data_IF_835252783581
#
_entry.id   IF_835252783581
#
_cell.length_a   1.000
_cell.length_b   1.000
_cell.length_c   1.000
_cell.angle_alpha   90.00
_cell.angle_beta   90.00
_cell.angle_gamma   90.00
#
_symmetry.space_group_name_H-M   'P 1'
#
loop_
_entity.id
_entity.type
_entity.pdbx_description
1 polymer ?
#
# COMPACT_ATOMS: atom_id res chain seq x y z
N UNK A 1 -7.83 -9.27 -15.66
CA UNK A 1 -6.49 -9.58 -15.42
C UNK A 1 -6.73 -11.34 -16.12
N UNK A 2 -7.60 -11.86 -15.70
CA UNK A 2 -7.45 -13.49 -15.73
C UNK A 2 -7.18 -13.87 -17.62
N UNK A 3 -7.80 -13.01 -18.42
CA UNK A 3 -7.73 -13.31 -19.80
C UNK A 3 -6.43 -12.69 -20.23
N UNK A 4 -5.62 -11.57 -19.77
CA UNK A 4 -4.35 -11.42 -20.41
C UNK A 4 -3.61 -12.71 -19.85
N UNK A 5 -3.78 -13.13 -18.82
CA UNK A 5 -2.79 -14.67 -18.42
C UNK A 5 -3.08 -15.51 -19.12
N UNK A 6 -4.20 -15.69 -19.68
CA UNK A 6 -4.43 -16.11 -20.68
C UNK A 6 -3.57 -16.05 -22.46
N UNK A 7 -4.51 -15.31 -22.46
CA UNK A 7 -3.45 -14.32 -24.23
C UNK A 7 -2.08 -14.68 -23.79
N UNK A 8 -1.51 -14.55 -22.32
CA UNK A 8 0.26 -14.31 -22.47
C UNK A 8 0.19 -16.37 -22.21
N UNK A 9 -0.35 -16.70 -22.54
CA UNK A 9 -0.25 -18.30 -22.54
C UNK A 9 0.31 -18.65 -20.88
N UNK A 10 0.09 -17.62 -19.61
CA UNK A 10 0.45 -17.83 -18.22
C UNK A 10 -0.60 -19.36 -17.46
N UNK A 11 0.10 -20.28 -17.06
CA UNK A 11 -0.61 -21.24 -16.48
C UNK A 11 -0.14 -20.55 -15.12
N UNK A 12 -1.30 -20.74 -14.36
CA UNK A 12 -0.78 -20.57 -12.72
C UNK A 12 -0.81 -22.37 -12.09
N UNK A 13 -0.22 -21.98 -11.00
CA UNK A 13 -0.36 -23.20 -10.30
C UNK A 13 -0.91 -23.00 -8.84
N UNK A 14 -1.15 -24.16 -8.34
CA UNK A 14 -2.04 -24.41 -6.36
C UNK A 14 -0.77 -23.55 -6.33
N UNK A 15 -1.07 -22.36 -5.32
CA UNK A 15 -0.14 -21.80 -4.82
C UNK A 15 0.54 -20.19 -5.56
N UNK A 16 0.24 -20.10 -6.36
CA UNK A 16 0.65 -18.94 -7.07
C UNK A 16 0.05 -17.79 -6.94
N UNK A 17 0.88 -16.90 -6.09
CA UNK A 17 0.17 -15.39 -6.54
C UNK A 17 -0.02 -14.55 -7.34
N UNK A 18 -0.83 -13.63 -7.62
CA UNK A 18 -0.88 -12.91 -8.84
C UNK A 18 -0.76 -11.28 -8.07
N UNK A 19 0.25 -10.64 -8.70
CA UNK A 19 0.49 -9.34 -8.15
C UNK A 19 0.29 -8.43 -9.17
N UNK A 20 -0.53 -7.25 -9.28
CA UNK A 20 -1.18 -6.23 -9.58
C UNK A 20 -0.15 -4.67 -9.26
N UNK A 21 0.61 -4.20 -10.01
CA UNK A 21 1.61 -3.23 -9.93
C UNK A 21 3.03 -3.83 -10.15
N UNK A 22 4.16 -2.95 -9.41
CA UNK A 22 5.37 -3.21 -9.53
C UNK A 22 5.83 -4.24 -7.99
N UNK A 23 7.05 -4.71 -8.11
CA UNK A 23 7.71 -5.65 -7.49
C UNK A 23 7.51 -5.49 -5.41
N UNK A 24 8.09 -3.73 -5.25
CA UNK A 24 8.00 -2.95 -4.35
C UNK A 24 6.26 -2.54 -3.80
N UNK A 25 5.42 -2.17 -4.91
CA UNK A 25 4.40 -1.29 -4.48
C UNK A 25 3.45 -1.87 -4.95
N UNK A 26 3.27 -3.42 -5.32
CA UNK A 26 2.53 -4.43 -6.37
C UNK A 26 1.17 -4.92 -5.31
N UNK A 27 0.18 -5.57 -5.45
CA UNK A 27 -1.03 -5.47 -4.84
C UNK A 27 -1.40 -6.60 -4.86
N UNK A 28 -1.21 -8.03 -4.51
CA UNK A 28 -1.58 -9.52 -4.55
C UNK A 28 -3.33 -9.45 -4.44
N UNK A 29 -3.50 -10.39 -5.69
CA UNK A 29 -5.01 -10.21 -5.98
C UNK A 29 -5.49 -11.78 -5.45
N UNK A 30 -6.56 -11.75 -5.05
CA UNK A 30 -7.43 -12.89 -4.64
C UNK A 30 -8.16 -13.16 -5.32
N UNK A 31 -8.77 -12.30 -6.61
CA UNK A 31 -9.48 -12.96 -7.48
C UNK A 31 -8.77 -12.13 -9.02
N UNK A 32 -9.46 -12.99 -10.43
CA UNK A 32 -8.78 -12.77 -11.20
C UNK A 32 -9.08 -11.78 -12.07
N UNK A 33 -10.74 -11.96 -11.97
CA UNK A 33 -11.79 -10.94 -12.51
C UNK A 33 -11.46 -9.55 -12.35
N UNK A 34 -10.91 -8.85 -11.67
CA UNK A 34 -10.38 -7.60 -11.76
C UNK A 34 -9.76 -6.96 -12.67
N UNK A 35 -10.46 -5.94 -13.24
CA UNK A 35 -10.24 -4.90 -14.30
C UNK A 35 -9.11 -4.78 -14.45
N UNK A 36 -8.10 -4.49 -15.30
CA UNK A 36 -6.89 -3.53 -16.05
C UNK A 36 -7.11 -1.52 -15.75
N UNK A 37 -6.77 -1.00 -15.12
CA UNK A 37 -7.00 0.21 -14.95
C UNK A 37 -5.35 0.48 -15.52
N UNK A 38 -6.11 2.27 -15.55
CA UNK A 38 -4.62 3.61 -15.97
C UNK A 38 -3.34 2.88 -15.10
N UNK A 39 -3.69 2.68 -14.12
CA UNK A 39 -2.61 2.55 -12.68
C UNK A 39 -1.92 1.07 -12.89
N UNK A 40 -2.10 0.71 -13.70
CA UNK A 40 -2.09 -1.27 -13.91
C UNK A 40 -0.75 -1.13 -14.39
N UNK A 41 0.87 -1.15 -14.08
CA UNK A 41 1.78 -0.95 -14.97
C UNK A 41 2.49 -2.22 -15.06
N UNK A 42 1.64 -3.46 -14.63
CA UNK A 42 2.41 -4.60 -14.58
C UNK A 42 1.78 -5.50 -14.54
N UNK A 43 1.97 -6.56 -14.41
CA UNK A 43 1.26 -8.17 -13.76
C UNK A 43 2.46 -9.37 -13.79
N UNK A 44 2.62 -9.22 -11.87
CA UNK A 44 3.88 -10.46 -11.89
C UNK A 44 2.74 -11.60 -10.93
N UNK A 45 3.25 -12.94 -11.96
CA UNK A 45 2.84 -13.94 -10.92
C UNK A 45 4.04 -14.69 -10.29
N UNK A 46 3.93 -14.82 -8.83
CA UNK A 46 5.29 -15.31 -7.90
C UNK A 46 5.10 -16.76 -7.88
N UNK A 47 5.79 -17.39 -7.86
CA UNK A 47 5.67 -19.20 -7.76
C UNK A 47 5.60 -18.97 -5.95
N UNK A 48 4.77 -20.30 -5.98
CA UNK A 48 4.58 -20.92 -4.75
C UNK A 48 5.70 -21.05 -3.94
N UNK A 49 5.84 -20.46 -2.32
CA UNK A 49 6.95 -20.55 -2.04
C UNK A 49 8.19 -19.83 -2.18
N UNK A 50 8.12 -18.65 -2.89
CA UNK A 50 9.30 -18.07 -3.24
C UNK A 50 8.83 -16.64 -1.99
N UNK A 51 8.10 -16.40 -1.76
CA UNK A 51 7.79 -15.46 -0.55
C UNK A 51 7.58 -16.14 -0.02
N UNK A 52 8.29 -16.08 1.54
CA UNK A 52 7.96 -16.27 2.39
C UNK A 52 6.89 -16.06 3.51
N UNK A 53 5.61 -16.96 4.06
CA UNK A 53 4.86 -16.68 4.72
C UNK A 53 5.08 -15.49 5.60
N UNK A 54 3.83 -14.20 5.52
CA UNK A 54 4.61 -13.14 6.82
C UNK A 54 3.68 -13.85 7.87
N UNK A 55 4.75 -14.27 8.77
CA UNK A 55 4.10 -14.45 10.25
C UNK A 55 4.14 -13.64 11.00
N UNK A 56 3.17 -13.02 11.04
CA UNK A 56 2.81 -11.70 12.17
C UNK A 56 3.84 -10.35 11.50
N UNK A 57 4.05 -9.28 12.01
CA UNK A 57 4.42 -8.27 11.78
C UNK A 57 5.19 -7.87 13.72
N UNK A 58 6.37 -7.85 13.27
CA UNK A 58 6.86 -7.66 14.29
C UNK A 58 7.23 -5.89 14.96
N UNK A 59 6.62 -5.32 16.14
CA UNK A 59 7.40 -3.97 16.58
C UNK A 59 8.39 -3.14 15.90
N UNK A 60 7.85 -1.73 15.23
CA UNK A 60 9.07 -1.07 14.96
C UNK A 60 9.98 -0.82 15.52
N UNK A 61 11.51 -1.42 15.44
CA UNK A 61 12.33 -1.35 16.38
C UNK A 61 13.65 -0.08 15.91
N UNK A 62 12.89 1.24 15.44
CA UNK A 62 13.27 2.29 15.18
C UNK A 62 14.44 2.12 14.76
N UNK A 63 14.96 1.87 13.71
CA UNK A 63 16.31 1.15 13.04
C UNK A 63 16.50 2.76 12.05
N UNK A 64 15.19 3.37 11.92
CA UNK A 64 15.62 4.46 10.58
C UNK A 64 15.85 4.02 9.33
N UNK A 65 16.19 3.28 9.16
CA UNK A 65 16.30 2.72 7.38
C UNK A 65 15.42 2.98 6.81
N UNK A 66 13.92 3.17 6.93
CA UNK A 66 12.74 3.54 6.07
C UNK A 66 13.24 4.84 5.66
N UNK A 67 13.39 5.67 6.79
CA UNK A 67 13.78 7.38 6.72
C UNK A 67 14.95 7.55 5.56
N UNK A 68 15.61 6.79 6.13
CA UNK A 68 17.16 7.32 5.05
C UNK A 68 16.80 7.02 2.99
N UNK A 69 15.97 5.90 3.19
CA UNK A 69 15.67 5.46 1.75
C UNK A 69 14.59 6.30 0.71
N UNK A 70 13.80 6.91 2.31
CA UNK A 70 12.60 7.71 1.51
C UNK A 70 12.74 8.97 0.37
N UNK A 71 12.80 8.67 -0.78
CA UNK A 71 12.80 9.85 -1.77
C UNK A 71 12.15 11.12 -1.43
N UNK A 72 11.13 11.01 -0.89
CA UNK A 72 10.37 12.29 -0.21
C UNK A 72 10.59 13.02 0.75
N UNK A 73 11.69 12.42 1.51
CA UNK A 73 12.13 12.44 2.54
C UNK A 73 11.49 12.76 4.00
N UNK A 74 10.13 12.00 4.05
CA UNK A 74 9.59 11.57 4.68
C UNK A 74 10.31 10.54 5.92
N UNK A 75 9.13 10.50 7.35
CA UNK A 75 9.38 9.26 8.31
C UNK A 75 8.78 8.56 7.94
N UNK A 76 8.69 7.27 7.35
CA UNK A 76 7.68 6.19 6.78
C UNK A 76 7.74 5.36 8.65
N UNK A 77 8.72 5.21 9.40
CA UNK A 77 8.84 4.65 10.41
C UNK A 77 6.93 5.46 11.46
N UNK A 78 7.09 6.77 11.42
CA UNK A 78 6.22 7.27 12.49
C UNK A 78 4.84 7.47 11.33
N UNK A 79 4.93 7.72 10.35
CA UNK A 79 3.51 7.56 9.65
C UNK A 79 2.79 6.26 9.62
N UNK A 80 3.68 5.30 9.55
CA UNK A 80 3.29 3.87 9.92
C UNK A 80 2.56 3.31 11.43
N UNK A 81 3.14 3.97 12.09
CA UNK A 81 2.93 3.92 13.57
C UNK A 81 1.31 4.61 14.02
N UNK A 82 1.57 5.74 13.37
CA UNK A 82 0.11 6.43 13.67
C UNK A 82 -1.03 6.07 12.79
N UNK A 83 -0.64 5.35 11.78
CA UNK A 83 -1.38 4.87 10.73
C UNK A 83 -1.87 3.62 11.35
N UNK A 84 -1.47 2.59 12.05
CA UNK A 84 -1.56 1.70 12.95
C UNK A 84 -2.08 2.12 14.49
N UNK A 85 -2.01 3.40 14.74
CA UNK A 85 -3.15 3.71 16.03
C UNK A 85 -4.37 4.61 15.23
N UNK A 86 -4.68 4.74 14.21
CA UNK A 86 -5.67 5.60 13.75
C UNK A 86 -5.70 6.73 13.70
N UNK A 87 -4.07 7.31 14.15
CA UNK A 87 -4.20 8.83 14.34
C UNK A 87 -3.94 9.75 12.97
N UNK A 88 -4.98 9.58 12.46
CA UNK A 88 -4.29 9.96 11.04
C UNK A 88 -4.55 11.48 10.65
N UNK A 89 -4.40 12.28 11.52
CA UNK A 89 -4.55 13.48 11.56
C UNK A 89 -2.89 14.11 11.75
N UNK A 90 -2.34 13.26 12.47
CA UNK A 90 -1.20 13.08 12.92
C UNK A 90 -0.10 12.67 11.57
N UNK A 91 -0.41 11.62 11.00
CA UNK A 91 -0.47 11.25 9.75
C UNK A 91 -0.37 12.59 8.61
N UNK A 92 -1.18 13.66 7.97
CA UNK A 92 -1.22 14.96 7.78
C UNK A 92 -0.37 15.89 8.20
N UNK A 93 -0.25 15.83 9.77
CA UNK A 93 1.01 16.90 9.81
C UNK A 93 2.07 16.53 9.60
N UNK A 94 2.37 15.26 9.22
CA UNK A 94 3.79 14.87 8.97
C UNK A 94 3.92 14.50 7.09
N UNK A 95 2.83 15.25 6.37
CA UNK A 95 2.81 15.42 5.21
C UNK A 95 2.36 14.20 4.35
N UNK A 96 1.79 13.20 5.18
CA UNK A 96 1.88 12.13 4.16
C UNK A 96 0.93 11.90 2.85
N UNK A 97 0.98 12.90 2.48
CA UNK A 97 0.25 13.08 0.88
C UNK A 97 1.29 13.02 0.15
N UNK A 98 2.66 13.60 0.44
CA UNK A 98 4.04 14.18 -0.23
C UNK A 98 4.48 12.63 -0.56
N UNK A 99 4.33 11.51 0.42
CA UNK A 99 4.21 10.10 -0.13
C UNK A 99 3.98 9.15 -1.45
N UNK A 100 5.15 8.90 -2.33
CA UNK A 100 5.10 8.59 -3.59
C UNK A 100 4.50 7.20 -3.56
N UNK A 101 4.42 6.61 -2.54
CA UNK A 101 4.03 5.21 -2.56
C UNK A 101 5.41 3.95 -3.06
N UNK A 102 6.36 4.02 -3.04
CA UNK A 102 7.36 3.32 -3.97
C UNK A 102 7.50 2.30 -3.41
N UNK A 103 7.28 2.08 -2.20
CA UNK A 103 7.33 0.63 -1.60
C UNK A 103 8.78 0.56 -1.00
N UNK A 104 9.77 1.63 -0.58
CA UNK A 104 11.28 1.35 -0.64
C UNK A 104 11.29 1.17 1.00
N UNK A 105 10.54 2.02 1.74
CA UNK A 105 10.62 1.76 3.38
C UNK A 105 10.27 0.47 3.68
N UNK A 106 9.02 -0.30 3.08
CA UNK A 106 8.54 -1.64 3.10
C UNK A 106 10.06 -2.54 3.11
N UNK A 107 10.57 -2.65 1.84
CA UNK A 107 11.62 -3.75 0.95
C UNK A 107 12.53 -3.61 2.19
N UNK A 108 13.19 -2.16 2.65
CA UNK A 108 14.40 -2.01 3.76
C UNK A 108 13.79 -2.50 4.83
N UNK A 109 12.68 -2.76 5.62
CA UNK A 109 12.44 -2.52 6.81
C UNK A 109 12.66 -4.26 7.24
N UNK A 110 13.64 -4.15 8.37
CA UNK A 110 14.05 -5.33 8.81
C UNK A 110 13.29 -6.39 10.09
N UNK A 111 12.07 -5.49 10.27
CA UNK A 111 11.19 -5.97 11.26
C UNK A 111 10.09 -6.34 10.06
N UNK A 112 9.87 -6.26 8.99
CA UNK A 112 9.48 -6.46 7.99
C UNK A 112 7.85 -5.89 8.19
N UNK A 113 7.52 -4.96 8.56
CA UNK A 113 6.30 -4.42 9.04
C UNK A 113 5.49 -3.84 7.68
N UNK A 114 4.48 -3.80 6.99
CA UNK A 114 3.93 -3.57 6.10
C UNK A 114 3.68 -1.94 5.97
N UNK A 115 4.79 -1.53 6.19
CA UNK A 115 5.05 0.29 6.34
C UNK A 115 4.06 0.46 4.83
N UNK A 116 4.26 0.48 3.95
CA UNK A 116 3.41 0.96 2.43
C UNK A 116 1.85 0.76 3.12
N UNK A 117 1.39 -0.36 3.46
CA UNK A 117 -0.37 -0.77 3.89
C UNK A 117 -0.49 0.09 4.39
N UNK A 118 0.08 0.25 5.73
CA UNK A 118 -0.42 1.07 6.75
C UNK A 118 -0.48 2.70 6.52
N UNK A 119 0.87 3.58 5.33
CA UNK A 119 0.53 4.90 4.81
C UNK A 119 -0.85 4.61 4.17
N UNK A 120 -0.43 3.45 2.94
CA UNK A 120 -2.24 3.75 2.15
C UNK A 120 -3.21 3.53 2.72
N UNK A 121 -3.51 2.77 4.07
CA UNK A 121 -4.98 2.85 4.48
C UNK A 121 -4.77 4.71 5.02
N UNK A 122 -3.73 4.80 5.89
CA UNK A 122 -3.76 6.60 6.58
C UNK A 122 -4.52 7.26 4.88
N UNK A 123 -4.05 7.17 4.37
CA UNK A 123 -4.17 8.13 2.86
C UNK A 123 -5.86 7.84 2.23
N UNK A 124 -5.78 6.54 2.42
CA UNK A 124 -7.75 6.67 1.90
C UNK A 124 -8.53 6.99 2.96
N UNK A 125 -8.39 6.82 4.25
CA UNK A 125 -8.98 7.13 5.73
C UNK A 125 -8.95 9.29 5.32
N UNK A 126 -7.82 9.26 5.25
CA UNK A 126 -7.93 11.01 4.94
C UNK A 126 -8.78 11.22 3.91
N UNK A 127 -8.68 10.99 2.86
CA UNK A 127 -9.46 11.09 2.17
C UNK A 127 -10.92 10.78 1.95
N UNK A 128 -11.53 9.85 2.73
CA UNK A 128 -12.74 9.39 3.07
C UNK A 128 -13.61 11.05 3.82
N UNK A 129 -12.44 11.04 4.82
CA UNK A 129 -12.80 12.24 5.75
C UNK A 129 -13.14 13.57 5.20
N UNK A 130 -12.33 13.70 4.11
CA UNK A 130 -12.15 14.99 3.18
C UNK A 130 -13.59 15.20 2.48
N UNK A 131 -13.76 13.90 1.88
CA UNK A 131 -15.59 14.13 1.22
C UNK A 131 -16.57 14.23 1.81
N UNK A 132 -15.98 13.42 3.16
CA UNK A 132 -17.28 13.68 4.43
C UNK A 132 -17.59 14.89 4.84
N UNK A 133 -16.31 15.77 4.99
CA UNK A 133 -16.49 17.19 5.35
C UNK A 133 -17.09 18.08 4.35
N UNK A 134 -16.70 17.69 2.90
CA UNK A 134 -16.97 18.27 1.86
C UNK A 134 -19.09 18.55 1.66
N UNK A 135 -19.21 16.49 1.81
CA UNK A 135 -20.62 16.71 1.72
C UNK A 135 -21.52 17.10 3.19
N UNK A 136 -21.20 17.46 4.03
CA UNK A 136 -21.83 18.50 4.87
C UNK A 136 -21.62 19.34 4.56
N UNK A 137 -20.76 20.39 4.33
CA UNK A 137 -20.32 21.92 4.14
C UNK A 137 -21.80 22.55 2.68
N UNK A 138 -21.55 21.14 1.97
CA UNK A 138 -23.04 21.17 0.26
C UNK A 138 -23.93 21.24 1.30
N UNK A 139 -24.38 20.69 1.93
CA UNK A 139 -26.16 20.18 2.50
C UNK A 139 -26.31 21.28 3.71
N UNK A 140 -25.13 21.85 4.25
CA UNK A 140 -25.35 23.46 4.70
C UNK A 140 -25.49 24.34 4.56
N UNK A 141 -25.52 24.48 3.05
CA UNK A 141 -25.10 26.00 2.02
C UNK A 141 -26.72 25.78 1.44
N UNK A 142 -27.23 24.75 1.82
CA UNK A 142 -28.38 23.95 0.88
C UNK A 142 -29.65 24.71 1.89
N UNK A 143 -29.65 24.30 3.19
CA UNK A 143 -30.41 24.97 4.31
C UNK A 143 -30.62 26.93 4.13
#
# INVERSE_FOLDING_TARGET
IGELLQFANIRLKDGDTVVRGGPLRGESLDRLNRSVTKGTYGIFVVEAGTIPPMEGHSPCVSCGACVLVCPARLKPSNLSRYAEFALHERCRAEHIESCLECGLCGYVCIARRPVLQYIRLAKRKLAEMERDKGLVELKTKQL
#
